data_IF_008793133054
#
_entry.id   IF_008793133054
#
_cell.length_a   1.000
_cell.length_b   1.000
_cell.length_c   1.000
_cell.angle_alpha   90.00
_cell.angle_beta   90.00
_cell.angle_gamma   90.00
#
_symmetry.space_group_name_H-M   'P 1'
#
loop_
_entity.id
_entity.type
_entity.pdbx_description
1 polymer ?
#
# COMPACT_ATOMS: atom_id res chain seq x y z
N UNK A 1 -15.62 2.51 20.47
CA UNK A 1 -14.77 2.57 22.10
C UNK A 1 -13.19 3.10 21.71
N UNK A 2 -12.47 3.13 22.86
CA UNK A 2 -10.99 4.16 23.05
C UNK A 2 -9.88 3.29 22.84
N UNK A 3 -9.02 3.49 22.01
CA UNK A 3 -8.15 2.64 21.52
C UNK A 3 -7.96 1.84 23.40
N UNK A 4 -7.77 2.35 24.09
CA UNK A 4 -7.38 2.21 25.43
C UNK A 4 -7.49 0.34 26.25
N UNK A 5 -9.10 0.66 25.59
CA UNK A 5 -9.70 -1.01 26.21
C UNK A 5 -8.87 -2.07 25.10
N UNK A 6 -8.21 -2.24 23.95
CA UNK A 6 -7.67 -3.13 23.71
C UNK A 6 -6.32 -3.66 23.81
N UNK A 7 -5.84 -2.73 24.92
CA UNK A 7 -4.45 -2.58 25.36
C UNK A 7 -4.45 -3.13 26.88
N UNK A 8 -5.93 -2.79 27.28
CA UNK A 8 -5.60 -3.52 28.99
C UNK A 8 -6.22 -5.07 28.70
N UNK A 9 -7.01 -5.38 27.45
CA UNK A 9 -7.32 -6.99 27.29
C UNK A 9 -6.38 -7.81 27.58
N UNK A 10 -4.93 -7.45 27.18
CA UNK A 10 -4.00 -8.30 27.63
C UNK A 10 -3.83 -8.85 26.39
N UNK A 11 -4.03 -8.85 24.75
CA UNK A 11 -3.84 -9.49 23.61
C UNK A 11 -3.35 -8.48 22.52
N UNK A 12 -2.07 -8.28 22.48
CA UNK A 12 -0.98 -7.68 22.31
C UNK A 12 -0.93 -8.39 20.51
N UNK A 13 -1.50 -9.25 20.64
CA UNK A 13 -0.85 -10.19 19.41
C UNK A 13 -2.44 -9.54 18.18
N UNK A 14 -3.81 -9.62 18.81
CA UNK A 14 -4.39 -9.28 18.06
C UNK A 14 -4.48 -7.82 17.43
N UNK A 15 -3.92 -6.59 18.25
CA UNK A 15 -4.08 -5.38 18.20
C UNK A 15 -2.86 -4.93 17.09
N UNK A 16 -1.80 -6.01 17.03
CA UNK A 16 -0.45 -5.99 15.72
C UNK A 16 -0.50 -6.49 14.59
N UNK A 17 -1.79 -7.41 14.63
CA UNK A 17 -2.25 -8.41 13.42
C UNK A 17 -3.61 -7.41 12.71
N UNK A 18 -4.13 -6.51 13.64
CA UNK A 18 -5.28 -5.91 12.92
C UNK A 18 -4.50 -4.36 12.51
N UNK A 19 -3.19 -3.63 13.08
CA UNK A 19 -2.63 -2.75 12.73
C UNK A 19 -2.32 -3.37 10.59
N UNK A 20 -1.38 -4.28 11.16
CA UNK A 20 -0.50 -4.88 9.74
C UNK A 20 -1.74 -4.89 8.91
N UNK A 21 -2.63 -5.71 8.97
CA UNK A 21 -3.87 -6.12 8.15
C UNK A 21 -4.15 -4.65 7.97
N UNK A 22 -4.29 -3.50 8.30
CA UNK A 22 -4.79 -2.70 7.89
C UNK A 22 -3.67 -1.62 6.72
N UNK A 23 -2.61 -2.00 7.46
CA UNK A 23 -1.11 -1.45 6.51
C UNK A 23 -1.36 -2.06 5.32
N UNK A 24 -0.99 -3.36 4.91
CA UNK A 24 -1.39 -4.11 3.90
C UNK A 24 -2.34 -4.12 3.00
N UNK A 25 -3.18 -4.06 3.31
CA UNK A 25 -4.62 -3.30 2.27
C UNK A 25 -5.06 -1.74 1.99
N UNK A 26 -3.81 -0.97 3.06
CA UNK A 26 -3.78 0.22 2.85
C UNK A 26 -2.84 0.56 1.51
N UNK A 27 -1.77 -0.29 1.69
CA UNK A 27 -0.47 -0.39 0.60
C UNK A 27 -0.78 -0.76 -0.49
N UNK A 28 -1.94 -1.95 -0.75
CA UNK A 28 -2.78 -2.54 -2.03
C UNK A 28 -3.53 -1.64 -2.17
N UNK A 29 -4.71 -0.83 -1.73
CA UNK A 29 -4.95 -0.31 -2.96
C UNK A 29 -4.62 1.31 -3.13
N UNK A 30 -3.72 1.65 -2.49
CA UNK A 30 -2.86 3.05 -3.05
C UNK A 30 -1.83 2.22 -4.30
N UNK A 31 -1.43 1.38 -4.29
CA UNK A 31 -0.69 0.98 -5.33
C UNK A 31 -1.30 0.68 -6.50
N UNK A 32 -2.75 -0.09 -6.39
CA UNK A 32 -3.74 -0.19 -7.69
C UNK A 32 -3.86 1.44 -8.33
N UNK A 33 -3.99 2.31 -7.09
CA UNK A 33 -4.48 3.74 -7.43
C UNK A 33 -3.60 4.53 -8.09
N UNK A 34 -2.78 4.29 -7.56
CA UNK A 34 -0.78 5.26 -8.70
C UNK A 34 -1.34 4.06 -10.10
N UNK A 35 -0.74 2.82 -9.81
CA UNK A 35 -0.89 2.06 -11.31
C UNK A 35 -1.70 2.80 -12.22
N UNK A 36 -3.17 2.83 -11.71
CA UNK A 36 -4.25 3.15 -12.61
C UNK A 36 -4.35 4.27 -13.16
N UNK A 37 -3.67 5.36 -12.45
CA UNK A 37 -3.56 7.19 -12.59
C UNK A 37 -2.20 7.15 -13.72
N UNK A 38 -0.97 5.92 -13.35
CA UNK A 38 0.00 6.26 -14.18
C UNK A 38 -0.40 5.75 -15.90
N UNK A 39 -1.19 4.40 -15.91
CA UNK A 39 -1.42 3.66 -16.92
C UNK A 39 -2.45 4.84 -17.27
N UNK A 40 -3.33 5.57 -16.95
CA UNK A 40 -4.27 6.86 -18.14
C UNK A 40 -3.31 8.11 -18.29
N UNK A 41 -2.41 8.33 -17.39
CA UNK A 41 -1.62 9.10 -18.19
C UNK A 41 -1.21 9.08 -19.58
N UNK A 42 -0.23 7.63 -19.50
CA UNK A 42 0.91 7.30 -20.29
C UNK A 42 -0.05 7.24 -21.52
N UNK A 43 -1.43 6.14 -21.31
CA UNK A 43 -1.63 6.27 -22.27
C UNK A 43 -2.54 7.50 -23.43
N UNK A 44 -3.09 8.09 -22.63
CA UNK A 44 -3.18 9.53 -22.67
C UNK A 44 -2.42 10.73 -23.66
N UNK A 45 -0.95 10.16 -23.40
CA UNK A 45 0.11 11.00 -23.91
C UNK A 45 0.94 10.40 -25.04
N UNK A 46 0.92 9.46 -24.97
CA UNK A 46 1.35 8.80 -26.24
C UNK A 46 0.78 7.98 -27.27
N UNK A 47 -0.74 8.09 -26.98
CA UNK A 47 -1.31 6.99 -27.50
C UNK A 47 -0.93 5.56 -27.62
N UNK A 48 0.34 5.15 -26.94
CA UNK A 48 0.71 3.66 -26.50
C UNK A 48 0.04 2.82 -25.48
N UNK A 49 0.48 1.66 -26.25
CA UNK A 49 -0.27 0.51 -25.21
C UNK A 49 0.55 0.33 -23.72
N UNK A 50 0.27 0.80 -22.51
CA UNK A 50 0.80 0.51 -21.16
C UNK A 50 1.32 -1.08 -21.33
N UNK A 51 2.82 -1.05 -21.38
CA UNK A 51 3.17 -2.57 -21.21
C UNK A 51 2.92 -3.02 -20.07
N UNK A 52 2.00 -4.25 -20.02
CA UNK A 52 2.51 -5.18 -18.90
C UNK A 52 3.48 -5.09 -18.33
N UNK A 53 4.89 -5.29 -18.46
CA UNK A 53 6.56 -4.83 -17.95
C UNK A 53 6.56 -3.54 -17.25
N UNK A 54 6.03 -2.49 -17.88
CA UNK A 54 5.96 -1.01 -17.24
C UNK A 54 5.14 -1.39 -16.08
N UNK A 55 3.73 -1.78 -16.25
CA UNK A 55 2.84 -1.82 -15.12
C UNK A 55 3.44 -2.76 -13.61
N UNK A 56 4.00 -3.60 -14.19
CA UNK A 56 4.20 -4.54 -12.84
C UNK A 56 5.40 -4.30 -12.31
N UNK A 57 6.57 -2.99 -12.86
CA UNK A 57 7.45 -2.47 -12.66
C UNK A 57 7.21 -1.06 -11.48
N UNK A 58 6.45 -0.45 -11.90
CA UNK A 58 5.67 0.64 -11.22
C UNK A 58 5.14 0.53 -9.99
N UNK A 59 4.15 -1.14 -10.15
CA UNK A 59 3.36 -1.21 -8.81
C UNK A 59 4.19 -2.00 -7.45
N UNK A 60 5.47 -2.76 -8.26
CA UNK A 60 6.69 -3.51 -7.29
C UNK A 60 7.37 -1.91 -6.68
N UNK A 61 7.42 -0.83 -7.65
CA UNK A 61 8.02 0.48 -7.07
C UNK A 61 7.67 0.99 -6.39
N UNK A 62 5.99 1.32 -6.11
CA UNK A 62 5.30 1.23 -5.56
C UNK A 62 5.03 1.08 -4.00
N UNK A 63 4.88 -0.35 -3.92
CA UNK A 63 4.98 -1.53 -2.91
C UNK A 63 5.87 -1.07 -2.24
N UNK A 64 7.47 -1.23 -2.38
CA UNK A 64 8.69 -1.15 -2.44
C UNK A 64 8.59 -0.28 -1.33
N UNK A 65 8.33 1.02 -1.94
CA UNK A 65 8.39 2.60 -1.42
C UNK A 65 7.18 2.67 -0.22
N UNK A 66 6.43 2.27 -0.24
CA UNK A 66 5.13 1.99 0.86
C UNK A 66 5.66 1.04 1.80
N UNK A 67 6.48 0.07 1.63
CA UNK A 67 7.15 -0.85 2.74
C UNK A 67 8.71 -0.24 3.34
N UNK A 68 8.92 0.46 2.28
CA UNK A 68 10.09 1.40 3.30
C UNK A 68 9.98 2.16 4.08
N UNK A 69 8.73 3.13 3.61
CA UNK A 69 8.36 4.04 4.28
C UNK A 69 7.25 3.86 5.81
N UNK A 70 6.72 2.87 5.39
CA UNK A 70 6.14 1.82 6.72
C UNK A 70 7.01 2.04 7.79
N UNK A 71 8.34 0.77 7.54
CA UNK A 71 9.14 0.39 8.11
C UNK A 71 10.02 1.52 8.62
N UNK A 72 10.13 2.96 8.28
CA UNK A 72 11.12 3.81 8.67
C UNK A 72 9.97 4.25 9.56
N UNK A 73 8.68 4.39 9.70
CA UNK A 73 8.24 5.01 10.63
C UNK A 73 7.79 3.59 11.98
N UNK A 74 7.77 2.59 11.38
CA UNK A 74 7.29 1.84 12.51
C UNK A 74 8.31 1.26 13.51
N UNK A 75 9.58 1.34 13.00
CA UNK A 75 10.92 1.10 13.09
C UNK A 75 11.70 2.00 14.05
#
# INVERSE_FOLDING_TARGET
MKPLTILEAGDLTGLVIMIVGIMILGALFFSIVITFIVKLIYESKDNRKFSRKQFIQTFVICLLAFGLISGYICG
#
